data_IF_226984632021
#
_entry.id   IF_226984632021
#
_cell.length_a   1.000
_cell.length_b   1.000
_cell.length_c   1.000
_cell.angle_alpha   90.00
_cell.angle_beta   90.00
_cell.angle_gamma   90.00
#
_symmetry.space_group_name_H-M   'P 1'
#
loop_
_entity.id
_entity.type
_entity.pdbx_description
1 polymer ?
#
# COMPACT_ATOMS: atom_id res chain seq x y z
N UNK A 1 40.51 -44.91 43.47
CA UNK A 1 39.21 -44.76 42.45
C UNK A 1 38.50 -43.72 42.41
N UNK A 2 38.02 -43.44 43.20
CA UNK A 2 37.32 -42.16 42.99
C UNK A 2 37.63 -40.65 42.15
N UNK A 3 39.11 -40.78 42.17
CA UNK A 3 39.52 -39.28 41.29
C UNK A 3 39.54 -39.18 40.07
N UNK A 4 39.42 -40.50 39.25
CA UNK A 4 39.30 -40.55 37.72
C UNK A 4 38.31 -40.21 37.20
N UNK A 5 36.95 -40.11 37.69
CA UNK A 5 36.33 -39.78 37.32
C UNK A 5 35.41 -38.26 37.16
N UNK A 6 36.35 -37.47 37.69
CA UNK A 6 36.13 -35.84 37.65
C UNK A 6 36.31 -35.54 36.55
N UNK A 7 37.06 -35.62 35.59
CA UNK A 7 37.73 -35.02 34.04
C UNK A 7 36.66 -35.18 33.51
N UNK A 8 35.58 -36.95 32.94
CA UNK A 8 35.08 -37.25 32.68
C UNK A 8 33.40 -36.99 32.85
N UNK A 9 32.98 -36.51 34.22
CA UNK A 9 31.88 -35.17 34.19
C UNK A 9 32.42 -33.74 33.74
N UNK A 10 33.09 -33.11 34.02
CA UNK A 10 33.52 -32.44 33.33
C UNK A 10 33.31 -32.33 31.64
N UNK A 11 33.81 -32.78 30.89
CA UNK A 11 33.72 -33.37 29.86
C UNK A 11 32.27 -33.64 29.18
N UNK A 12 31.29 -34.23 30.27
CA UNK A 12 29.68 -34.67 29.95
C UNK A 12 29.34 -32.91 30.14
N UNK A 13 29.18 -31.86 31.14
CA UNK A 13 28.46 -30.75 31.61
C UNK A 13 29.04 -29.98 30.03
N UNK A 14 30.47 -29.91 30.04
CA UNK A 14 30.77 -28.95 28.79
C UNK A 14 29.99 -29.59 27.66
N UNK A 15 29.69 -30.72 27.25
CA UNK A 15 29.09 -30.96 26.08
C UNK A 15 27.73 -30.70 25.96
N UNK A 16 26.99 -30.52 27.13
CA UNK A 16 25.38 -30.74 27.91
C UNK A 16 25.62 -29.11 27.95
N UNK A 17 26.31 -28.57 27.75
CA UNK A 17 26.65 -26.66 27.78
C UNK A 17 26.59 -26.00 26.21
N UNK A 18 27.27 -26.91 25.76
CA UNK A 18 27.40 -26.80 23.69
C UNK A 18 25.81 -27.11 23.60
N UNK A 19 25.52 -28.17 23.74
CA UNK A 19 23.53 -28.89 23.29
C UNK A 19 22.99 -28.11 23.48
N UNK A 20 22.94 -27.21 24.88
CA UNK A 20 21.87 -26.22 25.73
C UNK A 20 22.00 -25.12 24.71
N UNK A 21 23.17 -24.55 24.20
CA UNK A 21 23.63 -23.09 23.54
C UNK A 21 23.34 -23.64 22.50
N UNK A 22 23.41 -24.63 21.77
CA UNK A 22 22.93 -24.56 19.96
C UNK A 22 21.33 -24.53 19.76
N UNK A 23 20.70 -25.37 21.15
CA UNK A 23 19.26 -25.27 20.89
C UNK A 23 19.01 -24.08 21.23
N UNK A 24 19.59 -23.26 21.57
CA UNK A 24 19.18 -22.03 22.34
C UNK A 24 19.09 -20.71 21.35
N UNK A 25 20.21 -21.26 20.52
CA UNK A 25 20.51 -20.23 19.18
C UNK A 25 19.67 -20.99 18.05
N UNK A 26 19.34 -22.26 17.90
CA UNK A 26 18.14 -22.58 16.72
C UNK A 26 16.81 -22.24 17.35
N UNK A 27 16.55 -22.20 18.50
CA UNK A 27 15.22 -21.58 19.09
C UNK A 27 14.70 -20.18 18.54
N UNK A 28 16.18 -19.38 18.97
CA UNK A 28 15.83 -17.75 18.50
C UNK A 28 15.84 -17.38 17.20
N UNK A 29 16.43 -18.37 15.94
CA UNK A 29 16.83 -18.29 14.93
C UNK A 29 15.25 -18.74 14.18
N UNK A 30 14.55 -19.86 14.79
CA UNK A 30 13.30 -20.27 14.77
C UNK A 30 12.40 -19.26 15.09
N UNK A 31 12.28 -18.40 15.84
CA UNK A 31 11.66 -17.33 16.37
C UNK A 31 11.17 -16.52 15.84
N UNK A 32 12.31 -15.45 15.05
CA UNK A 32 12.71 -14.48 14.52
C UNK A 32 12.49 -14.91 13.16
N UNK A 33 12.70 -15.99 12.63
CA UNK A 33 12.45 -16.71 10.96
C UNK A 33 10.49 -16.60 10.93
N UNK A 34 9.89 -17.38 11.76
CA UNK A 34 8.53 -17.03 12.17
C UNK A 34 8.31 -15.14 12.28
N UNK A 35 8.45 -14.64 13.20
CA UNK A 35 8.29 -13.42 13.45
C UNK A 35 8.63 -12.50 12.09
N UNK A 36 9.46 -12.96 10.61
CA UNK A 36 9.64 -12.26 9.45
C UNK A 36 8.09 -12.87 8.95
N UNK A 37 7.87 -14.21 8.78
CA UNK A 37 7.10 -14.53 7.91
C UNK A 37 5.62 -14.04 8.58
N UNK A 38 5.36 -13.83 9.70
CA UNK A 38 4.21 -13.35 9.98
C UNK A 38 4.32 -12.03 9.74
N UNK A 39 5.18 -11.14 9.66
CA UNK A 39 5.57 -9.64 9.32
C UNK A 39 5.42 -9.24 8.14
N UNK A 40 5.41 -10.31 7.44
CA UNK A 40 5.42 -9.79 5.78
C UNK A 40 4.01 -10.85 5.33
N UNK A 41 3.43 -11.90 5.79
CA UNK A 41 2.15 -11.93 5.46
C UNK A 41 1.03 -10.85 6.23
N UNK A 42 1.37 -10.02 7.24
CA UNK A 42 0.86 -9.13 8.09
C UNK A 42 0.57 -7.98 7.20
N UNK A 43 1.94 -7.61 6.03
CA UNK A 43 2.58 -6.30 5.51
C UNK A 43 1.25 -6.66 4.21
N UNK A 44 1.56 -7.76 4.00
CA UNK A 44 0.01 -8.21 2.63
C UNK A 44 -0.62 -8.20 2.46
N UNK A 45 -1.28 -8.45 3.74
CA UNK A 45 -2.48 -8.41 4.30
C UNK A 45 -3.55 -7.25 4.99
N UNK A 46 -2.63 -6.28 5.34
CA UNK A 46 -2.86 -5.07 5.82
C UNK A 46 -3.01 -4.38 4.36
N UNK A 47 -4.09 -3.55 4.88
CA UNK A 47 -4.40 -2.27 3.16
C UNK A 47 -6.34 -2.13 2.60
N UNK A 48 -6.73 -0.96 3.32
CA UNK A 48 -7.72 -0.71 3.04
C UNK A 48 -7.97 -1.84 1.48
N UNK A 49 -9.49 -2.10 1.30
CA UNK A 49 -9.98 -2.37 0.41
C UNK A 49 -11.10 -1.98 -0.54
N UNK A 50 -10.86 -1.17 -1.37
CA UNK A 50 -12.26 -1.25 -2.16
C UNK A 50 -13.44 -2.27 -2.86
N UNK A 51 -14.28 -2.62 -2.34
CA UNK A 51 -15.42 -3.39 -2.63
C UNK A 51 -16.70 -2.60 -2.85
N UNK A 52 -17.48 -3.43 -3.54
CA UNK A 52 -19.02 -3.09 -3.83
C UNK A 52 -20.07 -3.69 -2.84
N UNK A 53 -20.53 -2.97 -2.18
CA UNK A 53 -21.40 -3.34 -1.04
C UNK A 53 -22.26 -4.20 -1.66
N UNK A 54 -22.95 -5.36 -1.31
CA UNK A 54 -23.83 -6.55 -1.64
C UNK A 54 -25.23 -5.87 -1.82
N UNK A 55 -25.38 -5.49 -0.29
CA UNK A 55 -26.67 -4.19 -0.12
C UNK A 55 -27.20 -3.65 -0.30
N UNK A 56 -26.40 -2.66 -1.19
CA UNK A 56 -26.94 -1.09 -1.67
C UNK A 56 -25.60 -1.13 -3.05
N UNK A 57 -24.77 -1.72 -3.63
CA UNK A 57 -24.37 -1.74 -4.58
C UNK A 57 -23.40 -0.40 -4.73
N UNK A 58 -22.99 -0.01 -4.11
CA UNK A 58 -22.09 1.49 -3.86
C UNK A 58 -20.69 0.66 -3.12
N UNK A 59 -19.74 1.70 -3.73
CA UNK A 59 -18.48 1.24 -3.09
C UNK A 59 -18.19 1.35 -1.83
N UNK A 60 -17.14 0.78 -1.10
CA UNK A 60 -17.16 0.79 0.63
C UNK A 60 -15.52 0.13 0.36
N UNK A 61 -15.27 1.04 1.37
CA UNK A 61 -14.09 1.24 1.83
C UNK A 61 -13.88 0.02 2.74
N UNK A 62 -12.79 -0.91 2.79
CA UNK A 62 -12.57 -1.77 4.17
C UNK A 62 -11.82 -2.41 4.69
N UNK A 63 -11.10 -2.61 5.59
CA UNK A 63 -10.21 -3.41 6.24
C UNK A 63 -10.49 -4.46 7.20
N UNK A 64 -9.23 -5.67 6.63
CA UNK A 64 -9.89 -6.92 7.41
C UNK A 64 -8.96 -6.94 8.65
N UNK A 65 -9.71 -7.57 9.78
CA UNK A 65 -8.61 -7.93 10.90
C UNK A 65 -7.65 -9.10 10.63
N UNK A 66 -6.56 -8.23 10.16
CA UNK A 66 -5.20 -9.22 10.28
C UNK A 66 -5.47 -10.34 11.79
N UNK A 67 -5.31 -10.13 13.13
CA UNK A 67 -5.29 -11.07 14.24
C UNK A 67 -6.61 -11.86 14.24
N UNK A 68 -7.46 -11.75 13.60
CA UNK A 68 -9.07 -12.81 13.59
C UNK A 68 -8.20 -13.76 12.94
N UNK A 69 -7.68 -13.39 11.51
CA UNK A 69 -7.58 -14.17 10.52
C UNK A 69 -6.18 -14.99 10.84
N UNK A 70 -5.39 -14.74 11.67
CA UNK A 70 -3.92 -15.60 11.38
C UNK A 70 -4.35 -16.45 12.92
N UNK A 71 -5.16 -16.00 13.61
CA UNK A 71 -5.66 -16.51 15.10
C UNK A 71 -6.12 -18.19 14.55
N UNK A 72 -7.54 -17.77 13.32
CA UNK A 72 -7.90 -18.85 12.83
C UNK A 72 -7.42 -20.14 11.68
N UNK A 73 -6.90 -19.30 11.57
CA UNK A 73 -5.57 -19.81 9.56
C UNK A 73 -4.91 -20.81 10.67
N UNK A 74 -4.55 -20.82 11.95
CA UNK A 74 -3.61 -21.76 13.17
C UNK A 74 -4.52 -22.58 13.16
N UNK A 75 -5.65 -22.62 13.22
CA UNK A 75 -6.71 -23.32 13.59
C UNK A 75 -7.71 -24.27 12.66
N UNK A 76 -6.94 -23.96 11.34
CA UNK A 76 -7.20 -24.53 10.15
C UNK A 76 -8.70 -23.95 9.36
N UNK A 77 -9.59 -23.64 10.18
CA UNK A 77 -10.93 -22.49 9.42
C UNK A 77 -10.24 -20.90 9.14
N UNK A 78 -9.72 -20.32 8.56
CA UNK A 78 -9.38 -18.66 8.21
C UNK A 78 -11.13 -18.11 8.38
N UNK A 79 -11.24 -17.78 9.11
CA UNK A 79 -12.54 -16.07 9.19
C UNK A 79 -11.59 -15.24 9.09
N UNK A 80 -12.09 -14.53 7.76
CA UNK A 80 -12.09 -13.55 7.46
C UNK A 80 -13.30 -12.37 8.18
N UNK A 81 -12.74 -11.30 8.55
CA UNK A 81 -13.98 -10.41 9.27
C UNK A 81 -13.18 -9.22 9.27
N UNK A 82 -14.47 -8.14 8.88
CA UNK A 82 -14.20 -6.59 8.89
C UNK A 82 -13.38 -5.86 10.39
N UNK A 83 -12.10 -5.21 10.54
CA UNK A 83 -12.18 -4.47 11.51
C UNK A 83 -12.48 -2.91 11.23
N UNK A 84 -12.82 -2.48 10.01
CA UNK A 84 -13.43 -1.27 9.49
C UNK A 84 -14.01 -1.31 8.32
N UNK A 85 -15.45 -0.73 8.19
CA UNK A 85 -15.99 -0.61 7.34
C UNK A 85 -16.32 1.46 7.17
N UNK A 86 -16.52 2.31 6.00
CA UNK A 86 -16.39 3.50 5.90
C UNK A 86 -17.87 3.71 5.66
N UNK A 87 -18.72 2.79 5.67
CA UNK A 87 -20.51 2.39 6.18
C UNK A 87 -20.92 2.43 7.35
N UNK A 88 -20.22 2.00 8.27
CA UNK A 88 -20.16 1.26 9.80
C UNK A 88 -21.02 2.03 10.77
N UNK A 89 -21.50 3.30 10.61
CA UNK A 89 -22.82 4.23 11.60
C UNK A 89 -23.72 4.06 10.67
N UNK A 90 -24.15 3.45 9.68
CA UNK A 90 -25.12 3.67 8.53
C UNK A 90 -26.05 2.01 8.64
N UNK A 91 -24.92 1.34 8.97
CA UNK A 91 -25.06 -0.20 8.93
C UNK A 91 -24.98 -1.11 10.25
N UNK A 92 -24.47 -0.64 11.58
CA UNK A 92 -24.48 -1.09 13.09
C UNK A 92 -25.22 -2.53 12.55
N UNK A 93 -24.43 -3.84 12.04
CA UNK A 93 -25.05 -5.08 12.35
C UNK A 93 -25.07 -5.91 10.77
N UNK A 94 -24.57 -5.42 10.12
CA UNK A 94 -23.91 -5.36 8.34
C UNK A 94 -23.42 -7.44 8.56
N UNK A 95 -23.74 -8.30 7.89
CA UNK A 95 -23.76 -9.51 7.69
C UNK A 95 -22.39 -10.06 6.85
N UNK A 96 -21.63 -8.66 6.83
CA UNK A 96 -20.09 -8.91 6.11
C UNK A 96 -20.31 -9.90 4.79
N UNK A 97 -21.44 -10.10 4.33
CA UNK A 97 -21.32 -11.15 2.93
C UNK A 97 -20.10 -10.57 1.66
N UNK A 98 -20.06 -8.87 2.06
CA UNK A 98 -19.00 -8.69 0.98
C UNK A 98 -17.26 -9.27 1.46
N UNK A 99 -16.85 -9.86 2.17
CA UNK A 99 -15.71 -10.52 2.33
C UNK A 99 -15.63 -11.88 1.76
N UNK A 100 -16.35 -12.63 0.72
CA UNK A 100 -16.62 -13.46 -0.23
C UNK A 100 -15.93 -13.07 -1.21
N UNK A 101 -15.93 -12.00 -1.93
CA UNK A 101 -15.68 -11.07 -3.01
C UNK A 101 -13.89 -10.95 -2.20
N UNK A 102 -13.54 -10.55 -0.95
CA UNK A 102 -12.21 -10.88 -0.62
C UNK A 102 -11.50 -12.43 -1.03
N UNK A 103 -12.82 -13.31 -0.73
CA UNK A 103 -12.35 -14.80 -0.51
C UNK A 103 -11.76 -15.35 -2.07
N UNK A 104 -12.56 -14.81 -3.14
CA UNK A 104 -12.62 -15.26 -3.97
C UNK A 104 -11.45 -14.15 -4.87
N UNK A 105 -11.26 -13.19 -4.55
CA UNK A 105 -10.69 -12.21 -5.20
C UNK A 105 -9.29 -11.52 -4.16
N UNK A 106 -8.61 -12.31 -3.77
CA UNK A 106 -7.47 -12.35 -2.28
C UNK A 106 -6.57 -10.47 -2.60
N UNK A 107 -6.34 -10.43 -3.98
CA UNK A 107 -5.06 -9.64 -4.40
C UNK A 107 -5.87 -8.59 -5.41
N UNK A 108 -7.36 -8.63 -5.73
CA UNK A 108 -8.01 -7.78 -6.99
C UNK A 108 -8.13 -6.20 -6.36
N UNK A 109 -8.93 -6.57 -4.96
CA UNK A 109 -9.20 -5.76 -4.20
C UNK A 109 -8.86 -4.49 -3.68
N UNK A 110 -7.43 -5.06 -3.23
CA UNK A 110 -6.25 -3.99 -2.27
C UNK A 110 -6.07 -2.82 -3.40
N UNK A 111 -5.82 -1.66 -2.55
CA UNK A 111 -6.00 -0.40 -3.37
C UNK A 111 -4.67 -0.45 -3.79
N UNK A 112 -3.61 -0.88 -3.39
CA UNK A 112 -2.16 -0.99 -4.19
C UNK A 112 -2.47 -2.03 -5.18
N UNK A 113 -2.83 -2.79 -5.85
CA UNK A 113 -2.74 -3.85 -7.01
C UNK A 113 -4.03 -2.86 -7.63
N UNK A 114 -5.09 -2.58 -7.70
CA UNK A 114 -5.80 -1.82 -8.15
C UNK A 114 -4.94 -0.41 -8.93
N UNK A 115 -4.18 0.61 -8.02
CA UNK A 115 -3.56 1.52 -8.46
C UNK A 115 -2.70 1.42 -9.42
N UNK A 116 -1.63 0.04 -8.77
CA UNK A 116 -0.68 -0.62 -10.13
C UNK A 116 -1.29 -1.22 -11.23
N UNK A 117 -2.31 -1.87 -11.20
CA UNK A 117 -3.01 -1.94 -12.47
C UNK A 117 -2.89 -0.91 -13.11
N UNK A 118 -4.04 0.11 -12.61
CA UNK A 118 -3.78 1.15 -13.78
C UNK A 118 -3.26 1.78 -13.82
N UNK A 119 -1.80 2.50 -13.73
CA UNK A 119 -0.63 3.42 -13.93
C UNK A 119 -0.10 2.16 -15.01
N UNK A 120 0.11 1.11 -15.00
CA UNK A 120 0.60 0.18 -15.61
C UNK A 120 0.57 0.78 -17.27
N UNK A 121 1.65 1.14 -17.57
CA UNK A 121 2.57 1.64 -19.15
C UNK A 121 1.82 3.02 -19.67
N UNK A 122 1.22 3.69 -18.18
CA UNK A 122 0.72 4.74 -18.15
C UNK A 122 2.06 5.87 -18.30
N UNK A 123 1.76 7.50 -18.78
CA UNK A 123 3.40 8.30 -18.37
C UNK A 123 2.55 9.19 -17.84
N UNK A 124 3.26 9.95 -17.13
CA UNK A 124 3.02 11.41 -16.30
C UNK A 124 2.71 12.31 -17.12
N UNK A 125 1.07 13.06 -17.41
CA UNK A 125 1.16 13.96 -18.62
C UNK A 125 1.21 14.96 -18.18
N UNK A 126 2.68 15.61 -17.36
CA UNK A 126 3.50 16.78 -17.43
C UNK A 126 4.58 16.55 -18.00
N UNK A 127 5.65 15.53 -17.07
CA UNK A 127 7.03 15.63 -17.74
C UNK A 127 7.12 14.15 -19.06
N UNK A 128 6.08 13.49 -19.24
CA UNK A 128 5.93 12.12 -19.96
C UNK A 128 6.67 11.24 -19.73
N UNK A 129 7.46 10.81 -18.37
CA UNK A 129 7.93 9.78 -18.11
C UNK A 129 7.15 8.86 -17.72
N UNK A 130 7.52 7.38 -18.01
CA UNK A 130 6.68 6.34 -17.35
C UNK A 130 6.58 6.14 -16.04
N UNK A 131 5.46 5.95 -15.55
CA UNK A 131 5.32 5.50 -13.68
C UNK A 131 5.28 3.87 -13.63
N UNK A 132 6.23 3.56 -13.58
CA UNK A 132 6.30 1.82 -13.58
C UNK A 132 6.38 1.31 -11.57
N UNK A 133 5.34 0.90 -11.80
CA UNK A 133 4.90 0.48 -9.76
C UNK A 133 5.66 -0.55 -9.70
N UNK A 134 6.99 -0.78 -10.10
CA UNK A 134 7.87 -1.42 -9.71
C UNK A 134 9.33 -0.58 -8.60
N UNK A 135 8.85 1.10 -9.27
CA UNK A 135 9.48 2.12 -8.40
C UNK A 135 8.90 2.95 -7.42
N UNK A 136 7.83 2.54 -7.10
CA UNK A 136 6.81 3.75 -6.15
C UNK A 136 7.65 3.24 -4.58
N UNK A 137 8.74 2.77 -4.48
CA UNK A 137 9.06 2.10 -3.28
C UNK A 137 9.18 3.52 -2.14
N UNK A 138 9.76 4.69 -2.87
CA UNK A 138 9.64 5.77 -1.94
C UNK A 138 8.80 6.74 -1.98
N UNK A 139 8.24 6.95 -3.21
CA UNK A 139 7.00 8.15 -3.31
C UNK A 139 5.89 7.61 -4.34
N UNK A 140 4.45 7.44 -3.98
CA UNK A 140 3.53 7.03 -4.62
C UNK A 140 3.26 8.40 -5.83
N UNK A 141 3.03 8.05 -6.89
CA UNK A 141 2.68 8.85 -7.71
C UNK A 141 1.34 9.35 -7.83
N UNK A 142 1.23 10.57 -7.78
CA UNK A 142 0.17 11.40 -7.68
C UNK A 142 -0.89 11.61 -8.92
N UNK A 143 -1.94 12.28 -8.71
CA UNK A 143 -2.93 12.61 -10.17
C UNK A 143 -3.26 13.84 -10.06
N UNK A 144 -3.57 14.05 -11.50
CA UNK A 144 -3.88 15.32 -11.98
C UNK A 144 -5.47 15.49 -11.90
N UNK A 145 -6.30 16.75 -11.50
CA UNK A 145 -7.62 16.82 -11.17
C UNK A 145 -8.42 17.08 -12.69
N UNK A 146 -9.06 16.83 -13.55
CA UNK A 146 -9.82 17.53 -14.21
C UNK A 146 -9.81 19.39 -14.30
N UNK A 147 -9.66 19.65 -12.96
CA UNK A 147 -9.96 21.23 -12.85
C UNK A 147 -8.24 21.65 -12.68
N UNK A 148 -7.63 21.05 -12.73
CA UNK A 148 -5.72 21.32 -13.38
C UNK A 148 -5.45 21.59 -12.18
N UNK A 149 -5.71 20.79 -10.90
CA UNK A 149 -5.09 20.69 -9.77
C UNK A 149 -4.28 19.43 -9.21
N UNK A 150 -3.69 19.24 -8.46
CA UNK A 150 -2.64 18.10 -7.80
C UNK A 150 -3.06 17.59 -6.61
N UNK A 151 -3.61 15.89 -6.80
CA UNK A 151 -4.02 15.22 -4.88
C UNK A 151 -3.16 14.48 -5.38
N UNK A 152 -2.38 14.00 -4.11
CA UNK A 152 -2.04 12.49 -3.33
C UNK A 152 -2.86 11.83 -3.08
N UNK A 153 -2.64 10.58 -2.96
CA UNK A 153 -3.43 9.52 -2.50
C UNK A 153 -3.81 9.33 -0.97
N UNK A 154 -3.09 10.11 -0.31
CA UNK A 154 -3.17 10.32 1.50
C UNK A 154 -4.40 11.26 1.50
N UNK A 155 -5.02 12.22 0.10
CA UNK A 155 -5.97 12.89 0.17
C UNK A 155 -7.33 12.83 -0.35
N UNK A 156 -7.06 11.16 -0.70
CA UNK A 156 -8.29 10.67 -1.34
C UNK A 156 -8.97 9.47 -0.56
N UNK A 157 -10.02 9.92 -0.01
CA UNK A 157 -11.36 8.26 0.51
C UNK A 157 -11.26 7.55 -0.28
N UNK A 158 -10.87 6.09 0.23
CA UNK A 158 -10.57 5.04 -0.69
C UNK A 158 -11.98 4.45 -1.08
N UNK A 159 -12.87 4.65 -0.78
CA UNK A 159 -13.89 4.47 -1.56
C UNK A 159 -13.72 5.37 -3.05
N UNK A 160 -13.63 6.43 -2.95
CA UNK A 160 -13.73 7.46 -4.04
C UNK A 160 -12.67 7.14 -4.96
N UNK A 161 -11.58 6.13 -4.54
CA UNK A 161 -10.65 5.59 -6.00
C UNK A 161 -11.11 5.23 -7.09
N UNK A 162 -12.21 4.24 -7.30
CA UNK A 162 -12.49 3.87 -8.68
C UNK A 162 -13.24 4.87 -9.24
N UNK A 163 -13.50 5.65 -8.99
CA UNK A 163 -14.40 7.42 -9.69
C UNK A 163 -13.20 8.16 -9.54
N UNK A 164 -12.40 8.47 -8.66
CA UNK A 164 -10.99 8.95 -9.12
C UNK A 164 -10.49 8.82 -10.52
N UNK A 165 -10.19 7.62 -10.60
CA UNK A 165 -9.25 6.75 -11.63
C UNK A 165 -10.14 6.99 -12.58
N UNK A 166 -10.92 7.46 -12.90
CA UNK A 166 -11.69 7.04 -14.35
C UNK A 166 -12.17 9.02 -14.80
N UNK A 167 -11.55 9.65 -13.54
CA UNK A 167 -11.99 10.84 -14.17
C UNK A 167 -10.67 11.92 -14.32
N UNK A 168 -9.93 11.05 -13.47
CA UNK A 168 -8.63 12.00 -13.06
C UNK A 168 -7.22 11.20 -13.97
N UNK A 169 -5.85 12.62 -14.48
CA UNK A 169 -4.74 11.66 -15.12
C UNK A 169 -3.33 11.32 -14.55
N UNK A 170 -2.93 10.49 -14.96
CA UNK A 170 -1.50 10.56 -13.78
C UNK A 170 -0.89 11.24 -13.96
N UNK A 171 0.19 11.49 -12.82
CA UNK A 171 1.07 12.69 -12.37
C UNK A 171 2.33 12.02 -11.57
N UNK A 172 3.76 12.49 -12.18
CA UNK A 172 4.35 11.73 -11.47
C UNK A 172 4.43 12.62 -9.91
N UNK A 173 5.34 12.04 -8.51
CA UNK A 173 5.54 12.72 -7.35
C UNK A 173 6.01 14.19 -7.57
N UNK A 174 7.32 14.12 -8.72
CA UNK A 174 7.51 15.25 -8.70
C UNK A 174 6.85 16.59 -9.34
N UNK A 175 6.31 16.48 -10.33
CA UNK A 175 5.07 17.01 -10.89
C UNK A 175 4.15 17.39 -10.24
N UNK A 176 3.66 16.79 -9.05
CA UNK A 176 2.72 17.30 -8.24
C UNK A 176 3.28 17.98 -7.19
N UNK A 177 4.52 17.77 -6.93
CA UNK A 177 5.15 19.07 -6.35
C UNK A 177 4.97 20.33 -6.55
N UNK A 178 5.80 20.45 -7.80
CA UNK A 178 5.35 21.43 -8.61
C UNK A 178 4.19 22.00 -9.21
N UNK A 179 3.33 21.11 -9.19
CA UNK A 179 1.75 21.47 -9.43
C UNK A 179 1.42 22.90 -8.03
N UNK A 180 1.45 22.01 -7.16
CA UNK A 180 1.29 22.35 -5.21
C UNK A 180 1.96 23.29 -5.32
N UNK A 181 3.21 23.41 -5.42
CA UNK A 181 4.17 25.06 -4.92
C UNK A 181 3.69 25.79 -6.19
N UNK A 182 3.27 25.64 -7.49
CA UNK A 182 2.78 26.69 -7.85
C UNK A 182 1.16 27.41 -7.44
N UNK A 183 0.87 26.10 -7.21
CA UNK A 183 -0.62 27.22 -6.81
C UNK A 183 -0.65 27.13 -5.77
N UNK A 184 0.20 27.11 -4.37
CA UNK A 184 0.87 28.08 -3.27
C UNK A 184 1.48 28.86 -3.04
N UNK A 185 2.15 29.24 -3.93
CA UNK A 185 3.02 30.09 -3.54
C UNK A 185 3.73 30.64 -5.22
N UNK A 186 2.55 31.03 -5.87
CA UNK A 186 2.41 31.69 -7.17
C UNK A 186 3.78 33.04 -7.49
N UNK A 187 4.45 33.27 -6.57
CA UNK A 187 5.00 34.59 -6.78
C UNK A 187 6.72 33.66 -6.51
N UNK A 188 7.09 32.76 -5.97
CA UNK A 188 8.10 32.33 -5.45
C UNK A 188 8.64 31.08 -7.11
N UNK A 189 7.60 31.13 -8.37
CA UNK A 189 7.26 29.88 -9.06
C UNK A 189 8.09 31.28 -10.46
N UNK A 190 9.26 31.05 -10.86
CA UNK A 190 9.66 31.23 -12.62
C UNK A 190 9.08 30.39 -13.30
N UNK A 191 8.43 31.00 -14.38
CA UNK A 191 7.56 30.22 -15.28
C UNK A 191 8.67 29.95 -16.29
N UNK A 192 9.19 28.79 -17.20
CA UNK A 192 9.69 28.52 -18.49
C UNK A 192 8.72 27.85 -19.13
N UNK A 193 8.54 28.55 -20.76
CA UNK A 193 7.27 27.82 -21.43
C UNK A 193 7.78 26.43 -21.61
N UNK A 194 6.86 25.35 -21.16
CA UNK A 194 7.15 23.54 -21.52
C UNK A 194 6.35 23.48 -22.53
N UNK A 195 6.54 22.75 -23.31
CA UNK A 195 5.24 22.40 -24.04
C UNK A 195 4.52 21.15 -23.87
N UNK A 196 3.80 20.88 -22.82
CA UNK A 196 2.43 20.58 -22.16
C UNK A 196 1.37 21.34 -22.40
N UNK A 197 0.54 20.33 -23.05
CA UNK A 197 -1.31 21.06 -23.25
C UNK A 197 -1.83 19.72 -22.12
N UNK A 198 -2.74 20.57 -21.44
CA UNK A 198 -3.68 19.66 -20.76
C UNK A 198 -4.03 20.01 -18.95
N UNK A 199 -4.73 19.74 -18.39
CA UNK A 199 -5.46 20.35 -17.32
C UNK A 199 -4.36 20.89 -16.22
N UNK A 200 -3.22 20.20 -15.95
CA UNK A 200 -2.05 20.58 -14.97
C UNK A 200 -1.51 20.83 -15.98
N UNK A 201 -1.40 20.99 -17.17
CA UNK A 201 -0.08 21.39 -17.75
C UNK A 201 -0.27 22.62 -18.72
N UNK A 202 -1.49 23.24 -19.02
CA UNK A 202 -1.96 23.99 -20.22
C UNK A 202 -1.72 25.47 -20.01
N UNK A 203 -1.30 26.68 -20.89
CA UNK A 203 -1.29 28.14 -21.19
C UNK A 203 -2.53 27.97 -22.38
N UNK A 204 -3.50 28.12 -22.33
CA UNK A 204 -4.09 28.13 -23.53
C UNK A 204 -3.93 29.76 -23.63
N UNK A 205 -3.96 30.30 -24.81
CA UNK A 205 -3.55 31.59 -25.63
C UNK A 205 -1.71 32.36 -24.60
N UNK A 206 -1.34 32.86 -25.40
CA UNK A 206 -1.61 34.00 -26.93
C UNK A 206 -0.37 33.41 -27.95
N UNK A 207 -0.86 33.37 -28.81
CA UNK A 207 -0.44 33.25 -30.44
C UNK A 207 -0.14 34.86 -30.65
N UNK A 208 1.11 35.57 -30.43
CA UNK A 208 1.53 36.68 -30.86
C UNK A 208 2.83 36.78 -30.48
N UNK A 209 3.28 35.64 -31.61
CA UNK A 209 4.82 36.51 -31.89
C UNK A 209 5.39 37.36 -32.84
N UNK A 210 5.26 38.80 -31.83
CA UNK A 210 5.27 40.02 -33.06
C UNK A 210 6.43 40.21 -33.19
N UNK A 211 7.08 39.49 -34.76
CA UNK A 211 7.92 39.61 -35.91
C UNK A 211 8.46 41.29 -35.41
N UNK A 212 9.81 41.17 -35.20
CA UNK A 212 10.61 42.31 -35.53
C UNK A 212 11.37 42.19 -36.94
#
# INVERSE_FOLDING_TARGET
>A
MLTELAPFMKGLLSFLGIILGVLAVVAVAAMLWLAVLVFRTWRQQRGMRVITCPENHKTAAVEVSVPHLIKTKLQGAPEFRLSQCSRWPEKAGCGQECLRQIETQAGGCLVHNTLAEWYRGKTCIICQVPLDPEEWSVHKPALCTPEGGAVSWDEIPVEAIPAVLESHQPLCWNCHIAVKLRSRHPDLVADRPWPVTGPCGERSGDEEVQKV
#
